data_IF_277354985436
#
_entry.id   IF_277354985436
#
_cell.length_a   1.000
_cell.length_b   1.000
_cell.length_c   1.000
_cell.angle_alpha   90.00
_cell.angle_beta   90.00
_cell.angle_gamma   90.00
#
_symmetry.space_group_name_H-M   'P 1'
#
loop_
_entity.id
_entity.type
_entity.pdbx_description
1 polymer ?
#
# COMPACT_ATOMS: atom_id res chain seq x y z
N UNK A 1 7.14 -1.19 3.49
CA UNK A 1 7.32 -2.13 4.88
C UNK A 1 8.29 -1.16 6.00
N UNK A 2 7.99 -1.48 7.30
CA UNK A 2 8.87 -1.11 8.01
C UNK A 2 9.33 -1.73 9.03
N UNK A 3 10.50 -1.43 9.79
CA UNK A 3 10.84 -2.31 11.01
C UNK A 3 11.07 -1.64 12.50
N UNK A 4 9.89 -1.72 13.52
CA UNK A 4 9.99 -1.29 14.52
C UNK A 4 11.20 -0.98 15.48
N UNK A 5 11.67 0.01 16.00
CA UNK A 5 12.78 0.18 16.59
C UNK A 5 12.91 -0.91 17.67
N UNK A 6 11.54 -1.68 18.24
CA UNK A 6 11.27 -2.35 19.03
C UNK A 6 11.78 -4.33 18.57
N UNK A 7 11.77 -4.25 17.22
CA UNK A 7 12.07 -5.80 16.74
C UNK A 7 13.49 -6.06 17.27
N UNK A 8 13.25 -7.55 17.33
CA UNK A 8 14.31 -8.44 18.22
C UNK A 8 15.24 -9.12 16.81
N UNK A 9 15.08 -9.01 15.57
CA UNK A 9 15.18 -9.31 14.72
C UNK A 9 15.01 -8.95 13.95
N UNK A 10 16.13 -7.66 13.60
CA UNK A 10 16.37 -6.81 12.80
C UNK A 10 16.98 -7.13 11.38
N UNK A 11 17.78 -7.72 11.31
CA UNK A 11 18.80 -8.55 10.33
C UNK A 11 17.80 -9.48 9.64
N UNK A 12 16.83 -10.18 10.30
CA UNK A 12 16.02 -10.75 9.26
C UNK A 12 14.94 -10.45 9.14
N UNK A 13 14.80 -9.30 9.57
CA UNK A 13 13.20 -8.34 9.05
C UNK A 13 13.84 -7.62 7.86
N UNK A 14 14.85 -7.10 7.80
CA UNK A 14 15.66 -6.71 6.94
C UNK A 14 16.29 -7.88 5.46
N UNK A 15 16.05 -8.95 5.34
CA UNK A 15 16.24 -10.06 4.42
C UNK A 15 14.97 -9.84 4.38
N UNK A 16 13.82 -10.01 4.91
CA UNK A 16 12.44 -10.44 4.44
C UNK A 16 12.03 -8.90 3.54
N UNK A 17 12.25 -7.55 4.07
CA UNK A 17 11.96 -6.73 2.94
C UNK A 17 12.76 -7.04 2.08
N UNK A 18 13.84 -7.52 1.46
CA UNK A 18 14.39 -7.66 0.37
C UNK A 18 14.12 -8.79 -0.25
N UNK A 19 13.69 -9.63 0.05
CA UNK A 19 12.84 -10.61 -0.34
C UNK A 19 11.89 -10.35 -0.69
N UNK A 20 10.47 -9.42 -0.49
CA UNK A 20 9.76 -8.54 -1.21
C UNK A 20 9.92 -8.26 -1.88
N UNK A 21 11.12 -7.31 -2.06
CA UNK A 21 11.82 -6.59 -3.07
C UNK A 21 12.09 -7.50 -4.74
N UNK A 22 11.97 -8.67 -4.15
CA UNK A 22 12.75 -9.30 -5.74
C UNK A 22 11.43 -9.44 -6.70
N UNK A 23 12.24 -9.62 -7.62
CA UNK A 23 10.85 -8.96 -8.68
C UNK A 23 10.04 -10.35 -8.87
N UNK A 24 10.22 -11.26 -8.69
CA UNK A 24 9.67 -12.78 -8.82
C UNK A 24 8.68 -12.96 -7.70
N UNK A 25 9.07 -12.44 -6.53
CA UNK A 25 8.19 -12.26 -4.90
C UNK A 25 7.63 -10.94 -5.70
N UNK A 26 7.70 -10.44 -5.64
CA UNK A 26 7.03 -8.70 -5.84
C UNK A 26 5.89 -9.39 -7.06
N UNK A 27 6.03 -10.03 -7.91
CA UNK A 27 4.83 -10.36 -8.77
C UNK A 27 4.51 -11.47 -8.87
N UNK A 28 4.62 -12.43 -8.14
CA UNK A 28 3.91 -13.46 -7.20
C UNK A 28 2.63 -12.86 -6.46
N UNK A 29 2.85 -11.79 -5.66
CA UNK A 29 2.46 -11.27 -4.75
C UNK A 29 1.00 -10.49 -5.35
N UNK A 30 1.55 -9.87 -6.26
CA UNK A 30 0.71 -8.76 -7.01
C UNK A 30 -0.07 -9.64 -7.80
N UNK A 31 0.21 -10.40 -8.14
CA UNK A 31 -0.82 -11.28 -9.12
C UNK A 31 -2.06 -12.05 -7.86
N UNK A 32 -1.57 -12.88 -7.01
CA UNK A 32 -1.82 -13.51 -6.08
C UNK A 32 -3.12 -12.40 -5.80
N UNK A 33 -2.34 -11.31 -5.34
CA UNK A 33 -3.52 -10.20 -3.47
C UNK A 33 -4.11 -9.61 -4.68
N UNK A 34 -3.73 -8.39 -6.22
CA UNK A 34 -4.64 -8.13 -6.97
C UNK A 34 -4.81 -6.77 -6.74
N UNK A 35 -3.71 -6.25 -6.16
CA UNK A 35 -3.25 -4.83 -5.50
C UNK A 35 -2.73 -4.48 -6.39
N UNK A 36 -2.21 -3.06 -7.20
CA UNK A 36 -1.32 -1.96 -7.62
C UNK A 36 -0.26 -2.22 -6.84
N UNK A 37 0.57 -2.82 -7.75
CA UNK A 37 2.13 -3.31 -6.98
C UNK A 37 3.21 -1.61 -7.86
N UNK A 38 4.02 -1.38 -6.47
CA UNK A 38 4.75 0.30 -6.70
C UNK A 38 6.27 -0.54 -7.66
N UNK A 39 6.11 -1.82 -8.08
CA UNK A 39 7.49 -2.24 -8.58
C UNK A 39 7.39 -2.24 -9.54
N UNK A 40 8.77 -1.67 -10.37
CA UNK A 40 8.44 -0.90 -12.28
C UNK A 40 8.26 -2.31 -13.13
N UNK A 41 9.33 -2.46 -12.86
CA UNK A 41 9.90 -4.30 -13.15
C UNK A 41 8.30 -5.03 -13.11
N UNK A 42 7.82 -5.28 -12.64
CA UNK A 42 6.71 -6.17 -11.98
C UNK A 42 5.59 -5.71 -13.07
N UNK A 43 5.35 -4.81 -12.67
CA UNK A 43 4.37 -3.96 -14.22
C UNK A 43 4.24 -4.26 -15.39
N UNK A 44 5.60 -4.47 -15.72
CA UNK A 44 5.83 -5.15 -17.05
C UNK A 44 5.25 -6.45 -17.66
N UNK A 45 5.30 -7.19 -16.13
CA UNK A 45 4.82 -8.75 -16.14
C UNK A 45 3.88 -9.32 -16.52
N UNK A 46 2.72 -8.07 -15.51
CA UNK A 46 1.46 -8.15 -15.36
C UNK A 46 0.61 -8.30 -16.91
N UNK A 47 -0.66 -8.70 -16.39
CA UNK A 47 -1.34 -8.89 -17.73
C UNK A 47 -1.81 -7.48 -18.01
N UNK A 48 -1.81 -7.12 -19.41
CA UNK A 48 -1.65 -5.95 -20.22
C UNK A 48 -3.03 -5.59 -20.23
N UNK A 49 -4.36 -6.13 -19.99
CA UNK A 49 -5.47 -5.60 -19.51
C UNK A 49 -5.57 -5.11 -18.47
N UNK A 50 -5.14 -5.87 -17.36
CA UNK A 50 -4.82 -5.33 -15.79
C UNK A 50 -4.27 -3.78 -15.37
N UNK A 51 -3.24 -4.27 -16.52
CA UNK A 51 -1.56 -2.68 -16.62
C UNK A 51 -2.76 -1.23 -17.16
N UNK A 52 -3.97 -1.85 -18.27
CA UNK A 52 -4.65 -0.63 -19.02
C UNK A 52 -5.94 -0.44 -17.87
N UNK A 53 -6.32 -1.08 -17.10
CA UNK A 53 -7.28 -0.25 -16.21
C UNK A 53 -7.04 0.52 -15.23
N UNK A 54 -7.46 1.87 -15.77
CA UNK A 54 -7.15 3.07 -15.07
C UNK A 54 -8.14 2.85 -13.48
N UNK A 55 -8.67 2.02 -12.79
CA UNK A 55 -9.24 1.27 -11.81
C UNK A 55 -8.17 1.48 -11.15
N UNK A 56 -6.94 -0.12 -11.56
CA UNK A 56 -6.08 -0.43 -11.22
C UNK A 56 -4.67 0.87 -11.07
N UNK A 57 -4.57 1.18 -12.11
CA UNK A 57 -3.21 1.82 -12.50
C UNK A 57 -3.54 3.58 -13.16
N UNK A 58 -3.99 4.22 -12.17
CA UNK A 58 -4.61 5.36 -12.78
C UNK A 58 -3.84 6.40 -13.50
N UNK A 59 -4.06 7.19 -14.51
CA UNK A 59 -3.24 8.20 -15.09
C UNK A 59 -2.84 9.20 -13.99
N UNK A 60 -1.90 10.63 -14.02
CA UNK A 60 -1.31 11.54 -13.41
C UNK A 60 -2.89 12.54 -13.16
N UNK A 61 -3.85 12.13 -13.85
CA UNK A 61 -4.80 13.34 -14.86
C UNK A 61 -5.81 12.54 -13.20
N UNK A 62 -5.83 11.25 -13.40
CA UNK A 62 -6.73 10.63 -12.41
C UNK A 62 -6.76 11.20 -10.96
N UNK A 63 -5.38 11.57 -11.20
CA UNK A 63 -5.17 11.16 -8.94
C UNK A 63 -4.94 13.16 -9.18
N UNK A 64 -5.53 14.18 -9.98
CA UNK A 64 -5.68 15.51 -9.30
C UNK A 64 -5.97 15.84 -8.12
N UNK A 65 -7.51 15.20 -7.89
CA UNK A 65 -7.86 15.52 -6.97
C UNK A 65 -8.11 14.64 -5.50
N UNK A 66 -6.87 13.49 -5.59
CA UNK A 66 -7.06 12.79 -4.78
C UNK A 66 -6.10 12.95 -3.91
N UNK A 67 -6.06 12.73 -2.70
CA UNK A 67 -5.25 13.23 -1.20
C UNK A 67 -4.94 11.90 -0.75
N UNK A 68 -3.71 12.32 -0.14
CA UNK A 68 -3.01 10.76 0.89
C UNK A 68 -3.45 12.03 2.30
N UNK A 69 -3.66 11.10 3.00
CA UNK A 69 -4.26 11.24 4.47
C UNK A 69 -2.69 11.47 5.03
N UNK A 70 -3.01 12.79 5.55
CA UNK A 70 -1.55 13.44 6.53
C UNK A 70 -1.93 12.89 7.81
N UNK A 71 -1.05 13.23 8.78
CA UNK A 71 -1.23 12.84 10.05
C UNK A 71 -2.10 14.15 11.04
N UNK A 72 -3.01 14.18 11.57
CA UNK A 72 -3.74 15.57 11.56
C UNK A 72 -3.61 15.66 13.14
N UNK A 73 -2.71 15.07 13.83
CA UNK A 73 -2.35 15.30 15.48
C UNK A 73 -3.19 14.21 16.12
N UNK A 74 -2.75 14.07 17.45
CA UNK A 74 -3.45 13.49 18.40
C UNK A 74 -5.06 13.49 18.53
N UNK A 75 -5.06 15.21 18.95
CA UNK A 75 -6.42 15.00 19.31
C UNK A 75 -7.73 15.28 18.13
N UNK A 76 -6.88 15.95 16.76
CA UNK A 76 -8.30 15.30 15.64
C UNK A 76 -8.13 13.91 15.51
N UNK A 77 -7.34 12.43 15.29
CA UNK A 77 -7.45 11.93 15.67
C UNK A 77 -8.44 10.97 16.31
N UNK A 78 -8.37 11.75 17.40
CA UNK A 78 -9.17 11.09 18.63
C UNK A 78 -10.76 11.62 18.34
N UNK A 79 -11.25 12.77 17.43
CA UNK A 79 -12.16 12.72 17.39
C UNK A 79 -12.70 12.40 16.26
N UNK A 80 -12.20 11.89 15.41
CA UNK A 80 -12.33 11.01 13.97
C UNK A 80 -12.78 9.64 14.72
N UNK A 81 -11.97 9.34 15.50
CA UNK A 81 -12.31 7.86 16.11
C UNK A 81 -13.67 7.67 16.97
N UNK A 82 -14.29 9.09 17.59
CA UNK A 82 -15.20 9.53 18.62
C UNK A 82 -16.46 9.68 17.38
N UNK A 83 -16.47 9.72 16.48
CA UNK A 83 -17.06 10.20 15.16
C UNK A 83 -17.44 9.01 14.55
N UNK A 84 -16.69 7.92 13.95
CA UNK A 84 -16.55 7.04 13.36
C UNK A 84 -17.84 5.62 13.98
N UNK A 85 -16.99 5.94 15.35
CA UNK A 85 -17.76 4.75 16.57
C UNK A 85 -19.06 4.94 16.78
N UNK A 86 -19.18 6.31 16.60
CA UNK A 86 -21.00 6.65 16.59
C UNK A 86 -21.79 6.44 15.64
N UNK A 87 -21.05 6.43 14.22
CA UNK A 87 -22.00 6.20 12.96
C UNK A 87 -21.95 4.57 12.80
N UNK A 88 -21.21 3.92 13.46
CA UNK A 88 -20.99 2.68 13.45
C UNK A 88 -21.74 1.80 14.58
N UNK A 89 -22.32 2.73 15.39
CA UNK A 89 -23.32 1.90 16.90
C UNK A 89 -24.34 2.20 16.63
N UNK A 90 -25.09 2.74 15.30
CA UNK A 90 -26.72 2.95 15.09
C UNK A 90 -26.79 1.71 13.85
#
# INVERSE_FOLDING_TARGET
>A
MVIPKTSKHQKEAELFINFMCETNTAFNNAEYIGYATPHTEVIKMLDPDLTADRAAYPTEEDLENCEIFEYPGDEINREYGRIWTEVKAQ
#
